data_IF_319677201887
#
_entry.id   IF_319677201887
#
_cell.length_a   1.000
_cell.length_b   1.000
_cell.length_c   1.000
_cell.angle_alpha   90.00
_cell.angle_beta   90.00
_cell.angle_gamma   90.00
#
_symmetry.space_group_name_H-M   'P 1'
#
loop_
_entity.id
_entity.type
_entity.pdbx_description
1 polymer ?
#
# COMPACT_ATOMS: atom_id res chain seq x y z
N UNK A 1 -9.64 25.09 -27.52
CA UNK A 1 -7.89 24.71 -27.32
C UNK A 1 -8.23 23.31 -27.28
N UNK A 2 -7.28 22.88 -28.64
CA UNK A 2 -7.22 20.81 -28.71
C UNK A 2 -5.99 20.60 -27.63
N UNK A 3 -6.94 20.16 -26.20
CA UNK A 3 -6.33 18.99 -25.41
C UNK A 3 -6.20 17.68 -26.17
N UNK A 4 -4.75 17.04 -26.00
CA UNK A 4 -4.12 16.12 -26.19
C UNK A 4 -4.71 14.76 -25.51
N UNK A 5 -5.27 14.23 -25.62
CA UNK A 5 -5.90 13.29 -24.94
C UNK A 5 -4.65 12.06 -25.26
N UNK A 6 -3.95 11.60 -24.51
CA UNK A 6 -3.01 10.80 -24.69
C UNK A 6 -3.21 9.53 -23.27
N UNK A 7 -3.47 8.57 -23.56
CA UNK A 7 -3.16 7.42 -22.34
C UNK A 7 -2.56 7.19 -22.70
N UNK A 8 -1.45 7.14 -21.51
CA UNK A 8 -0.67 5.97 -21.43
C UNK A 8 -0.62 5.24 -20.09
N UNK A 9 -0.21 4.48 -19.92
CA UNK A 9 -0.37 3.59 -19.02
C UNK A 9 1.09 2.92 -19.02
N UNK A 10 1.54 2.99 -17.02
CA UNK A 10 2.80 2.42 -16.77
C UNK A 10 2.52 1.10 -15.73
N UNK A 11 3.05 0.01 -15.91
CA UNK A 11 2.97 -1.20 -15.28
C UNK A 11 4.08 -1.32 -14.18
N UNK A 12 3.99 -2.56 -13.34
CA UNK A 12 5.18 -2.69 -12.97
C UNK A 12 6.10 -3.30 -13.43
N UNK A 13 7.45 -2.65 -12.88
CA UNK A 13 8.62 -3.01 -13.54
C UNK A 13 9.88 -2.97 -12.83
N UNK A 14 11.07 -3.79 -12.94
CA UNK A 14 12.01 -3.80 -12.39
C UNK A 14 12.57 -1.79 -12.77
N UNK A 15 13.08 -1.71 -12.04
CA UNK A 15 13.74 -0.52 -12.26
C UNK A 15 12.67 1.14 -12.45
N UNK A 16 13.46 2.33 -12.50
CA UNK A 16 12.28 3.40 -13.00
C UNK A 16 11.71 3.89 -14.13
N UNK A 17 10.35 4.28 -14.42
CA UNK A 17 10.20 4.04 -16.12
C UNK A 17 10.22 6.04 -16.04
N UNK A 18 10.27 6.30 -16.47
CA UNK A 18 10.41 7.77 -17.02
C UNK A 18 9.39 8.23 -18.01
N UNK A 19 8.78 9.69 -18.15
CA UNK A 19 7.60 10.24 -19.33
C UNK A 19 8.25 12.08 -19.16
N UNK A 20 8.87 12.16 -20.87
CA UNK A 20 8.63 13.83 -20.87
C UNK A 20 7.72 14.45 -20.98
N UNK A 21 7.76 15.27 -19.91
CA UNK A 21 6.30 16.58 -20.49
C UNK A 21 6.76 17.24 -21.84
N UNK A 22 5.32 17.34 -22.11
CA UNK A 22 5.49 18.64 -23.71
C UNK A 22 5.97 19.87 -23.26
N UNK A 23 7.02 20.67 -24.41
CA UNK A 23 7.00 22.06 -23.63
C UNK A 23 5.81 22.87 -23.50
N UNK A 24 4.89 22.78 -23.90
CA UNK A 24 3.92 23.73 -23.72
C UNK A 24 2.95 23.42 -22.48
N UNK A 25 2.79 21.91 -22.16
CA UNK A 25 2.35 21.20 -20.77
C UNK A 25 2.76 22.05 -19.22
N UNK A 26 1.38 22.71 -18.67
CA UNK A 26 1.97 22.84 -17.46
C UNK A 26 1.15 22.36 -16.15
N UNK A 27 0.12 21.03 -16.69
CA UNK A 27 -0.35 20.51 -16.25
C UNK A 27 -0.63 18.88 -16.48
N UNK A 28 -0.80 18.05 -15.82
CA UNK A 28 -0.96 16.39 -16.16
C UNK A 28 -2.19 15.95 -15.63
N UNK A 29 -2.85 15.19 -15.71
CA UNK A 29 -3.92 14.17 -15.31
C UNK A 29 -3.63 13.48 -15.22
N UNK A 30 -3.29 12.55 -14.04
CA UNK A 30 -3.16 11.43 -13.26
C UNK A 30 -3.71 10.30 -12.90
N UNK A 31 -4.28 9.08 -13.12
CA UNK A 31 -4.99 8.36 -12.20
C UNK A 31 -3.72 6.91 -11.67
N UNK A 32 -3.71 6.95 -10.57
CA UNK A 32 -2.67 5.79 -10.05
C UNK A 32 -3.68 5.15 -9.16
N UNK A 33 -2.61 3.64 -8.73
CA UNK A 33 -3.49 2.46 -8.06
C UNK A 33 -2.14 2.54 -7.30
N UNK A 34 -2.08 2.07 -6.31
CA UNK A 34 -1.15 1.87 -5.47
C UNK A 34 -1.39 -0.02 -5.36
N UNK A 35 -0.18 -1.02 -5.02
CA UNK A 35 -0.07 -2.66 -4.44
C UNK A 35 -0.69 -2.80 -3.70
N UNK A 36 -1.48 -4.12 -4.24
CA UNK A 36 -2.15 -4.77 -2.82
C UNK A 36 -1.08 -5.70 -1.54
N UNK A 37 -1.78 -5.47 -0.19
CA UNK A 37 -1.52 -6.54 0.28
C UNK A 37 -0.96 -7.33 -0.30
N UNK A 38 -0.37 -8.43 0.61
CA UNK A 38 0.07 -10.22 0.36
C UNK A 38 -1.49 -10.93 1.36
N UNK A 39 -1.71 -12.12 0.88
CA UNK A 39 -1.64 -13.16 1.84
C UNK A 39 -0.67 -14.06 2.57
N UNK A 40 -0.47 -14.80 3.59
CA UNK A 40 0.63 -15.21 4.58
C UNK A 40 -0.21 -16.94 3.21
N UNK A 41 -1.23 -16.96 3.62
CA UNK A 41 -1.63 -18.75 3.88
C UNK A 41 -3.32 -18.88 2.96
N UNK A 42 -4.02 -19.62 3.47
CA UNK A 42 -5.02 -20.09 3.19
C UNK A 42 -6.01 -19.03 4.37
N UNK A 43 -5.84 -19.59 5.51
CA UNK A 43 -6.46 -18.95 6.89
C UNK A 43 -6.31 -17.58 7.38
N UNK A 44 -5.50 -16.99 6.24
CA UNK A 44 -5.25 -15.61 6.45
C UNK A 44 -6.27 -14.66 6.20
N UNK A 45 -6.86 -13.57 6.72
CA UNK A 45 -7.37 -13.02 6.44
C UNK A 45 -7.20 -12.30 4.65
N UNK A 46 -8.10 -11.30 4.45
CA UNK A 46 -8.13 -10.54 3.38
C UNK A 46 -6.84 -9.48 2.63
N UNK A 47 -6.33 -9.31 1.82
CA UNK A 47 -5.38 -8.07 1.70
C UNK A 47 -5.99 -6.89 1.59
N UNK A 48 -5.43 -5.93 2.44
CA UNK A 48 -5.74 -4.74 2.15
C UNK A 48 -5.49 -4.04 0.57
N UNK A 49 -6.46 -3.47 -0.06
CA UNK A 49 -6.38 -2.97 -1.56
C UNK A 49 -5.24 -1.68 -1.58
N UNK A 50 -4.92 -1.14 -2.37
CA UNK A 50 -4.17 0.11 -2.38
C UNK A 50 -4.68 0.84 -2.60
N UNK A 51 -4.81 2.24 -2.67
CA UNK A 51 -5.40 3.22 -2.27
C UNK A 51 -5.65 3.39 -3.97
N UNK A 52 -6.70 4.44 -5.11
CA UNK A 52 -6.92 4.88 -5.92
C UNK A 52 -6.32 6.40 -5.93
N UNK A 53 -6.00 7.29 -6.62
CA UNK A 53 -5.73 8.29 -6.71
C UNK A 53 -5.54 9.20 -7.66
N UNK A 54 -6.60 9.85 -8.14
CA UNK A 54 -6.88 10.53 -9.78
C UNK A 54 -6.47 12.65 -9.13
N UNK A 55 -5.60 12.72 -9.79
CA UNK A 55 -5.91 14.25 -9.53
C UNK A 55 -4.82 15.08 -10.64
N UNK A 56 -5.32 16.39 -11.42
CA UNK A 56 -4.47 17.03 -12.18
C UNK A 56 -3.66 18.06 -11.52
N UNK A 57 -1.94 18.10 -11.59
CA UNK A 57 -0.85 18.19 -11.34
C UNK A 57 0.05 19.06 -11.87
N UNK A 58 0.53 20.17 -11.58
CA UNK A 58 1.41 20.88 -11.95
C UNK A 58 2.78 20.68 -12.67
N UNK A 59 3.23 21.13 -14.00
CA UNK A 59 3.84 20.43 -13.93
C UNK A 59 4.97 21.19 -15.09
N UNK A 60 5.91 20.95 -15.40
CA UNK A 60 7.07 22.09 -16.26
C UNK A 60 7.00 21.72 -17.45
N UNK A 61 6.81 22.33 -18.57
CA UNK A 61 7.26 21.99 -20.26
C UNK A 61 8.67 21.73 -20.45
N UNK A 62 9.00 20.42 -21.06
CA UNK A 62 10.57 20.03 -21.19
C UNK A 62 10.54 19.43 -20.27
N UNK A 63 10.43 18.90 -18.59
CA UNK A 63 10.82 18.90 -17.74
C UNK A 63 10.38 16.93 -18.31
N UNK A 64 11.41 15.72 -17.15
CA UNK A 64 11.39 14.75 -17.19
C UNK A 64 10.80 14.19 -15.92
N UNK A 65 9.70 13.59 -15.85
CA UNK A 65 8.84 12.85 -14.68
C UNK A 65 9.24 11.48 -14.32
N UNK A 66 9.82 10.99 -13.55
CA UNK A 66 9.95 9.43 -13.06
C UNK A 66 8.59 9.13 -12.28
N UNK A 67 8.42 7.84 -13.28
CA UNK A 67 6.98 6.84 -12.93
C UNK A 67 7.25 5.80 -11.92
N UNK A 68 7.06 5.18 -10.53
CA UNK A 68 6.99 4.61 -10.20
C UNK A 68 5.73 3.74 -9.69
N UNK A 69 5.62 2.33 -10.04
CA UNK A 69 4.45 1.36 -10.01
C UNK A 69 4.66 -0.12 -9.30
N UNK A 70 3.72 0.82 -7.85
CA UNK A 70 3.78 -0.52 -6.88
C UNK A 70 3.15 -1.52 -6.81
N UNK A 71 3.87 -2.59 -6.13
CA UNK A 71 3.59 -3.64 -6.63
C UNK A 71 2.89 -4.60 -5.52
N UNK A 72 2.42 -5.46 -5.99
CA UNK A 72 1.91 -6.61 -4.93
C UNK A 72 2.62 -7.09 -4.08
N UNK A 73 2.56 -7.11 -2.84
CA UNK A 73 3.03 -8.03 -1.88
C UNK A 73 2.69 -9.48 -1.77
N UNK A 74 3.93 -10.00 -1.82
CA UNK A 74 3.99 -11.54 -1.04
C UNK A 74 3.91 -11.08 0.53
N UNK A 75 4.69 -11.77 1.14
CA UNK A 75 5.24 -11.76 2.57
C UNK A 75 6.49 -10.55 2.39
N UNK A 76 7.16 -10.64 1.74
CA UNK A 76 8.24 -9.75 1.97
C UNK A 76 7.75 -7.78 1.88
N UNK A 77 6.77 -7.17 1.71
CA UNK A 77 6.20 -6.26 1.36
C UNK A 77 6.52 -5.71 -0.47
N UNK A 78 5.38 -5.13 -0.52
CA UNK A 78 5.72 -4.82 -2.07
C UNK A 78 6.45 -3.73 -2.19
N UNK A 79 6.85 -3.50 -3.36
CA UNK A 79 7.82 -2.59 -3.65
C UNK A 79 7.43 -1.59 -4.42
N UNK A 80 8.10 -0.55 -4.80
CA UNK A 80 7.25 1.00 -5.47
C UNK A 80 7.85 2.49 -5.38
N UNK A 81 7.53 3.25 -5.24
CA UNK A 81 7.91 4.62 -4.37
C UNK A 81 8.82 4.37 -3.35
N UNK A 82 7.87 4.05 -2.57
CA UNK A 82 7.88 3.47 -0.77
C UNK A 82 7.67 2.03 -0.99
N UNK A 83 7.85 1.29 0.22
CA UNK A 83 8.00 -0.41 0.41
C UNK A 83 7.11 -0.32 1.20
N UNK A 84 5.91 -1.64 1.36
CA UNK A 84 5.22 -1.92 2.31
C UNK A 84 6.31 -2.88 3.36
N UNK A 85 5.66 -2.74 4.81
CA UNK A 85 6.21 -3.79 5.90
C UNK A 85 6.40 -5.18 5.28
N UNK A 86 6.90 -6.14 5.90
CA UNK A 86 7.08 -7.67 5.62
C UNK A 86 6.06 -7.89 6.61
N UNK A 87 5.26 -9.43 6.21
CA UNK A 87 4.63 -10.05 7.25
C UNK A 87 5.54 -10.71 8.43
N UNK A 88 4.88 -10.80 9.21
CA UNK A 88 5.32 -11.43 10.31
C UNK A 88 5.70 -13.00 10.43
N UNK A 89 5.70 -13.59 10.88
CA UNK A 89 6.38 -15.28 10.96
C UNK A 89 5.28 -15.81 11.91
N UNK A 90 4.95 -17.05 11.63
CA UNK A 90 4.02 -17.86 12.50
C UNK A 90 5.72 -19.14 12.72
N UNK A 91 5.74 -19.30 13.85
CA UNK A 91 6.57 -20.11 14.53
C UNK A 91 6.70 -21.61 14.07
N UNK A 92 5.33 -21.44 14.11
CA UNK A 92 4.97 -23.46 14.41
C UNK A 92 4.38 -23.67 12.45
N UNK A 93 4.62 -24.94 12.35
CA UNK A 93 3.32 -25.54 11.19
C UNK A 93 2.11 -25.18 10.97
N UNK A 94 1.90 -24.56 12.40
CA UNK A 94 0.20 -24.47 12.67
C UNK A 94 -0.16 -23.10 12.83
N UNK A 95 0.99 -22.03 13.36
CA UNK A 95 1.03 -21.18 12.99
C UNK A 95 1.32 -20.43 11.47
N UNK A 96 0.15 -19.73 11.08
CA UNK A 96 0.56 -18.44 9.68
C UNK A 96 1.33 -17.97 9.65
N UNK A 97 1.83 -17.29 8.52
CA UNK A 97 2.75 -16.04 8.25
C UNK A 97 1.75 -14.97 7.95
N UNK A 98 1.87 -13.89 8.69
CA UNK A 98 1.24 -12.75 7.88
C UNK A 98 1.57 -12.02 6.04
N UNK A 99 0.82 -11.98 5.86
CA UNK A 99 1.04 -11.48 4.64
C UNK A 99 2.01 -9.59 4.48
N UNK A 100 2.67 -9.33 3.85
CA UNK A 100 3.27 -8.11 3.92
C UNK A 100 2.26 -7.04 2.92
N UNK A 101 2.57 -5.52 3.43
CA UNK A 101 1.77 -4.42 3.02
C UNK A 101 2.44 -3.93 1.27
N UNK A 102 1.45 -3.43 0.31
CA UNK A 102 1.72 -2.99 -0.91
C UNK A 102 2.42 -2.05 -1.00
N UNK A 103 3.26 -1.79 -2.03
CA UNK A 103 4.24 -1.08 -2.00
C UNK A 103 3.32 0.55 -2.58
N UNK A 104 3.71 1.66 -3.01
CA UNK A 104 3.20 2.81 -2.96
C UNK A 104 3.42 3.07 -4.89
N UNK A 105 2.39 3.59 -5.24
CA UNK A 105 2.84 4.19 -6.95
C UNK A 105 3.29 5.55 -6.52
N UNK A 106 3.84 6.45 -7.64
CA UNK A 106 4.23 7.59 -7.01
C UNK A 106 5.09 7.97 -8.78
N UNK A 107 4.03 9.36 -8.71
CA UNK A 107 4.77 10.44 -10.01
C UNK A 107 5.46 11.71 -9.19
N UNK A 108 7.04 11.94 -10.22
CA UNK A 108 7.80 12.35 -8.99
C UNK A 108 8.72 13.52 -9.95
N UNK A 109 9.01 14.55 -9.67
CA UNK A 109 9.80 15.36 -10.13
C UNK A 109 11.21 15.44 -9.74
N UNK A 110 12.14 14.74 -10.01
CA UNK A 110 12.99 14.35 -9.13
C UNK A 110 12.74 13.54 -8.01
N UNK A 111 13.54 14.04 -7.24
CA UNK A 111 13.17 12.89 -5.97
C UNK A 111 11.49 13.29 -5.29
N UNK A 112 11.49 14.28 -5.77
CA UNK A 112 9.53 15.52 -4.89
C UNK A 112 8.42 14.50 -5.49
N UNK A 113 7.81 13.72 -4.35
CA UNK A 113 6.53 13.13 -5.05
C UNK A 113 5.19 14.62 -5.85
N UNK A 114 4.57 14.29 -6.85
CA UNK A 114 3.65 15.41 -7.42
C UNK A 114 2.43 14.85 -7.06
N UNK A 115 2.21 13.21 -6.77
CA UNK A 115 1.21 12.32 -6.72
C UNK A 115 1.32 11.08 -6.31
N UNK A 116 0.86 10.51 -5.27
CA UNK A 116 1.02 9.35 -4.68
C UNK A 116 0.24 8.77 -3.99
N UNK A 117 -0.32 7.26 -4.75
CA UNK A 117 -0.94 6.53 -4.23
C UNK A 117 -0.17 5.24 -3.44
N UNK A 118 -1.09 5.24 -2.03
CA UNK A 118 -0.88 4.43 -1.09
C UNK A 118 -1.07 2.62 -1.49
N UNK A 119 -0.06 1.80 -0.92
CA UNK A 119 -0.39 0.59 -0.82
C UNK A 119 -1.27 0.14 0.17
N UNK A 120 -2.03 -1.29 -0.07
CA UNK A 120 -2.63 -2.01 0.87
C UNK A 120 -2.06 -2.36 2.10
N UNK A 121 -2.55 -2.54 3.57
CA UNK A 121 -1.77 -3.61 4.17
C UNK A 121 -1.76 -5.18 3.73
N UNK A 122 -1.17 -5.95 5.11
CA UNK A 122 -1.14 -7.18 4.36
C UNK A 122 -1.86 -7.68 5.52
N UNK A 123 -2.20 -9.32 5.24
CA UNK A 123 -3.27 -9.97 5.93
C UNK A 123 -2.77 -10.28 7.29
N UNK A 124 -2.92 -10.76 8.40
CA UNK A 124 -2.97 -11.61 9.44
C UNK A 124 -2.90 -12.93 8.84
N UNK A 125 -1.54 -13.82 10.01
CA UNK A 125 -1.46 -14.71 9.70
C UNK A 125 -2.64 -15.62 10.37
N UNK A 126 -3.95 -17.01 9.86
CA UNK A 126 -4.38 -17.92 10.25
C UNK A 126 -3.77 -18.27 11.54
N UNK A 127 -4.50 -19.61 12.24
CA UNK A 127 -3.95 -20.47 13.06
C UNK A 127 -5.03 -22.07 12.62
N UNK A 128 -4.75 -22.72 13.19
CA UNK A 128 -5.65 -23.80 13.12
C UNK A 128 -7.04 -23.80 13.13
N UNK A 129 -7.15 -22.85 14.11
CA UNK A 129 -9.04 -22.71 14.48
C UNK A 129 -9.48 -21.54 14.41
N UNK A 130 -8.82 -19.94 13.53
CA UNK A 130 -9.18 -18.90 14.15
C UNK A 130 -8.12 -18.12 12.67
N UNK A 131 -9.05 -17.45 12.17
CA UNK A 131 -8.92 -16.87 10.75
C UNK A 131 -8.03 -15.32 11.12
N UNK A 132 -7.05 -15.25 10.59
CA UNK A 132 -6.11 -13.96 10.36
C UNK A 132 -7.43 -12.36 10.16
N UNK A 133 -6.97 -11.14 10.99
CA UNK A 133 -7.37 -10.29 10.55
C UNK A 133 -7.12 -9.50 9.18
N UNK A 134 -8.31 -9.45 8.64
CA UNK A 134 -7.80 -8.52 7.37
C UNK A 134 -7.01 -7.32 6.70
N UNK A 135 -6.20 -7.05 6.19
CA UNK A 135 -5.64 -6.25 6.11
C UNK A 135 -6.36 -4.32 5.54
N UNK A 136 -5.88 -3.17 6.42
CA UNK A 136 -6.60 -2.53 6.03
C UNK A 136 -6.29 -1.60 4.22
N UNK A 137 -7.48 -1.33 3.72
CA UNK A 137 -7.53 -0.56 2.40
C UNK A 137 -6.78 0.89 2.44
N UNK A 138 -6.41 0.93 0.98
CA UNK A 138 -5.66 2.69 1.14
C UNK A 138 -7.26 3.46 0.86
N UNK A 139 -7.28 4.64 0.76
CA UNK A 139 -8.90 5.59 0.61
C UNK A 139 -8.30 6.85 1.09
N UNK A 140 -9.05 7.73 1.10
CA UNK A 140 -8.63 9.13 1.34
C UNK A 140 -8.33 8.94 2.91
N UNK A 141 -8.70 8.46 3.79
CA UNK A 141 -7.78 7.99 5.27
C UNK A 141 -7.93 6.29 5.01
N UNK A 142 -6.39 6.18 5.31
CA UNK A 142 -6.35 4.99 5.56
C UNK A 142 -6.74 4.24 6.33
N UNK A 143 -7.11 3.15 6.13
CA UNK A 143 -7.36 2.31 7.31
C UNK A 143 -6.53 1.46 7.97
N UNK A 144 -7.25 0.97 8.90
CA UNK A 144 -6.89 0.36 9.93
C UNK A 144 -6.59 -1.40 9.36
N UNK A 145 -6.13 -2.44 9.64
CA UNK A 145 -6.29 -3.57 9.47
C UNK A 145 -7.21 -4.07 10.68
N UNK A 146 -7.74 -5.37 10.49
CA UNK A 146 -8.72 -5.82 11.39
C UNK A 146 -8.08 -6.66 12.38
N UNK A 147 -8.23 -7.09 13.46
CA UNK A 147 -8.28 -7.98 14.10
C UNK A 147 -8.37 -9.29 14.19
N UNK A 148 -7.35 -10.17 14.33
CA UNK A 148 -7.29 -11.43 14.14
C UNK A 148 -8.25 -12.32 14.91
N UNK A 149 -9.07 -13.42 14.79
CA UNK A 149 -10.06 -14.23 15.35
C UNK A 149 -8.94 -14.25 16.68
N UNK A 150 -10.22 -15.05 18.24
CA UNK A 150 -9.66 -15.65 19.09
C UNK A 150 -9.69 -17.02 18.94
N UNK A 151 -8.58 -17.90 19.28
CA UNK A 151 -8.56 -19.12 19.44
C UNK A 151 -9.04 -19.57 20.69
N UNK A 152 -9.28 -20.91 21.11
CA UNK A 152 -9.35 -21.30 22.19
C UNK A 152 -8.59 -21.10 23.25
N UNK A 153 -7.71 -20.62 23.64
CA UNK A 153 -7.10 -20.49 24.82
C UNK A 153 -6.33 -19.30 24.87
N UNK A 154 -6.66 -18.20 23.72
CA UNK A 154 -5.80 -17.16 23.40
C UNK A 154 -6.72 -15.69 22.85
N UNK A 155 -5.81 -14.54 22.66
CA UNK A 155 -5.98 -13.45 22.06
C UNK A 155 -5.84 -13.62 20.99
N UNK A 156 -6.67 -12.98 19.67
CA UNK A 156 -6.20 -11.98 18.82
C UNK A 156 -5.26 -11.17 18.73
N UNK A 157 -4.40 -11.44 17.75
CA UNK A 157 -3.67 -10.34 17.13
C UNK A 157 -4.63 -8.42 16.98
N UNK A 158 -3.98 -7.36 17.34
CA UNK A 158 -4.79 -5.98 17.40
C UNK A 158 -4.40 -5.73 15.50
N UNK A 159 -4.97 -5.42 14.98
CA UNK A 159 -4.63 -4.66 13.84
C UNK A 159 -3.75 -3.37 13.63
N UNK A 160 -2.66 -3.13 12.66
CA UNK A 160 -2.34 -2.27 12.25
C UNK A 160 -2.95 -0.75 12.19
N UNK A 161 -2.28 0.24 12.59
CA UNK A 161 -2.93 1.81 12.18
C UNK A 161 -2.63 1.98 10.75
N UNK A 162 -4.02 2.73 10.51
CA UNK A 162 -3.95 3.10 8.34
C UNK A 162 -2.73 4.58 8.88
N UNK A 163 -2.04 4.62 7.92
CA UNK A 163 -1.23 5.66 7.82
C UNK A 163 -0.42 6.25 9.20
N UNK A 164 0.16 5.62 9.87
CA UNK A 164 0.33 5.65 11.38
C UNK A 164 1.74 5.71 11.70
N UNK A 165 2.48 4.66 10.40
CA UNK A 165 3.93 4.89 10.45
C UNK A 165 5.10 6.05 10.31
N UNK A 166 5.63 6.48 11.42
CA UNK A 166 6.73 7.24 11.22
C UNK A 166 7.47 7.68 10.37
N UNK A 167 7.17 6.50 9.14
CA UNK A 167 7.65 6.79 7.65
C UNK A 167 6.91 6.50 6.88
N UNK A 168 7.54 6.71 5.48
CA UNK A 168 6.84 6.18 4.33
C UNK A 168 6.79 5.16 4.34
N UNK A 169 7.55 3.94 4.21
CA UNK A 169 7.54 2.82 4.70
C UNK A 169 6.49 2.21 5.75
N UNK A 170 6.15 1.39 5.04
CA UNK A 170 5.22 0.43 6.32
C UNK A 170 5.82 -0.58 7.10
N UNK A 171 5.59 -0.12 8.47
CA UNK A 171 5.66 -1.44 9.83
C UNK A 171 5.37 -2.54 9.06
N UNK A 172 6.66 -3.18 9.66
CA UNK A 172 6.44 -5.22 9.54
C UNK A 172 5.63 -5.80 10.53
N UNK A 173 5.09 -6.20 10.21
CA UNK A 173 4.08 -6.96 11.10
C UNK A 173 4.83 -7.82 12.73
N UNK A 174 4.35 -8.20 13.24
CA UNK A 174 4.71 -8.77 14.58
C UNK A 174 5.10 -10.61 14.68
N UNK A 175 6.21 -10.95 14.55
CA UNK A 175 6.20 -12.04 14.71
C UNK A 175 5.48 -13.03 15.57
N UNK A 176 4.51 -13.98 15.34
CA UNK A 176 4.70 -14.90 16.82
C UNK A 176 5.31 -15.17 17.65
N UNK A 177 4.88 -15.29 18.74
CA UNK A 177 6.17 -15.82 20.18
C UNK A 177 6.26 -16.75 19.71
N UNK A 178 7.95 -17.21 20.48
CA UNK A 178 8.45 -18.82 19.82
C UNK A 178 7.27 -20.28 20.47
N UNK A 179 7.38 -20.85 19.61
CA UNK A 179 6.72 -22.39 19.53
C UNK A 179 5.04 -22.22 19.84
N UNK A 180 4.74 -21.06 19.72
CA UNK A 180 3.18 -20.70 19.19
C UNK A 180 2.70 -20.93 17.99
N UNK A 181 1.45 -21.76 18.11
CA UNK A 181 0.82 -22.11 17.18
C UNK A 181 -0.07 -20.62 16.89
N UNK A 182 0.07 -19.84 17.24
CA UNK A 182 -0.01 -18.09 16.64
C UNK A 182 0.30 -17.71 15.70
N UNK A 183 -0.90 -17.30 14.66
CA UNK A 183 -0.59 -16.80 13.18
C UNK A 183 0.19 -15.01 13.53
N UNK A 184 1.41 -15.05 12.89
CA UNK A 184 1.79 -13.25 12.83
C UNK A 184 0.89 -12.38 12.15
N UNK A 185 1.38 -11.61 13.05
CA UNK A 185 0.82 -10.31 11.84
C UNK A 185 1.06 -9.52 10.33
N UNK A 186 0.18 -9.26 10.10
CA UNK A 186 0.30 -8.82 9.00
C UNK A 186 1.17 -7.09 8.48
N UNK A 187 1.95 -7.29 7.36
CA UNK A 187 3.12 -6.06 7.40
C UNK A 187 1.91 -4.60 6.73
N UNK A 188 2.48 -3.24 7.16
CA UNK A 188 1.74 -2.36 6.72
C UNK A 188 1.77 -1.73 5.34
N UNK A 189 1.04 -1.05 5.19
CA UNK A 189 0.97 -0.71 3.14
C UNK A 189 2.19 0.60 3.28
N UNK A 190 2.83 0.51 2.08
CA UNK A 190 3.55 2.13 1.99
C UNK A 190 2.53 3.51 1.82
N UNK A 191 3.46 4.24 2.20
CA UNK A 191 2.47 5.93 1.83
C UNK A 191 2.87 6.77 1.88
N UNK A 192 2.80 8.13 1.92
CA UNK A 192 3.52 9.05 1.53
C UNK A 192 2.58 9.79 2.29
N UNK A 193 3.21 10.96 3.37
CA UNK A 193 2.67 12.36 3.95
C UNK A 193 4.00 13.24 4.30
N UNK A 194 3.87 14.80 3.94
CA UNK A 194 4.36 15.73 3.68
C UNK A 194 5.72 15.87 5.05
N UNK A 195 5.25 14.96 6.12
CA UNK A 195 6.27 15.70 7.55
C UNK A 195 6.66 14.10 7.58
N UNK A 196 7.51 13.40 6.55
CA UNK A 196 7.79 12.38 6.22
C UNK A 196 7.10 10.62 6.79
N UNK A 197 6.25 10.73 6.93
CA UNK A 197 5.38 9.65 7.10
C UNK A 197 4.44 9.41 6.36
N UNK A 198 3.33 8.08 7.01
CA UNK A 198 2.31 7.45 5.70
C UNK A 198 2.48 6.55 5.82
N UNK A 199 3.29 5.64 5.77
CA UNK A 199 3.50 4.17 5.67
C UNK A 199 1.80 3.57 6.96
N UNK A 200 1.18 2.30 6.76
CA UNK A 200 0.78 1.62 7.39
C UNK A 200 1.57 1.53 8.88
N UNK A 201 0.84 1.10 9.96
CA UNK A 201 1.13 0.29 10.95
C UNK A 201 0.89 -1.25 10.40
N UNK A 202 2.55 -2.17 11.02
CA UNK A 202 2.09 -3.57 10.89
C UNK A 202 0.79 -4.06 12.30
N UNK A 203 0.38 -4.95 11.91
CA UNK A 203 -0.89 -6.01 12.98
C UNK A 203 0.20 -6.47 13.75
N UNK A 204 -0.43 -7.14 15.36
CA UNK A 204 0.24 -8.05 15.93
C UNK A 204 -0.34 -9.47 15.89
N UNK A 205 0.90 -9.91 16.32
CA UNK A 205 0.42 -11.69 16.62
C UNK A 205 -0.10 -11.94 17.30
N UNK A 206 -1.36 -12.86 17.44
CA UNK A 206 -2.26 -14.07 18.21
C UNK A 206 -1.43 -14.16 19.13
N UNK A 207 -1.90 -14.72 20.17
CA UNK A 207 -2.01 -15.45 21.44
C UNK A 207 -1.86 -17.06 21.20
N UNK A 208 -1.44 -17.98 21.70
CA UNK A 208 -1.61 -19.50 21.61
C UNK A 208 -2.45 -19.71 20.46
N UNK A 209 -3.35 -20.27 20.30
CA UNK A 209 -4.33 -21.24 18.86
C UNK A 209 -4.81 -19.82 18.23
N UNK A 210 -4.72 -18.89 18.40
CA UNK A 210 -5.05 -17.27 17.50
C UNK A 210 -4.51 -16.95 16.36
N UNK A 211 -5.42 -16.24 16.03
CA UNK A 211 -4.53 -15.67 14.94
C UNK A 211 -3.90 -13.95 14.69
N UNK A 212 -3.00 -13.81 13.78
CA UNK A 212 -2.68 -12.41 13.84
C UNK A 212 -3.61 -11.67 13.51
N UNK A 213 -3.06 -10.03 14.02
CA UNK A 213 -4.13 -9.03 13.37
C UNK A 213 -3.64 -8.61 11.76
N UNK A 214 -4.13 -7.61 11.04
CA UNK A 214 -4.29 -6.93 9.42
C UNK A 214 -3.16 -5.92 9.94
N UNK A 215 -1.91 -5.80 8.62
CA UNK A 215 -1.54 -4.19 8.86
C UNK A 215 -2.47 -3.17 8.34
N UNK A 216 -1.95 -2.15 8.56
CA UNK A 216 -2.97 -0.93 7.91
C UNK A 216 -2.46 -0.65 6.57
N UNK A 217 -3.22 0.25 6.63
CA UNK A 217 -2.67 0.63 4.51
C UNK A 217 -2.24 2.31 4.57
N UNK A 218 -1.19 2.58 3.98
CA UNK A 218 -0.66 3.63 3.49
C UNK A 218 -1.84 4.39 3.53
N UNK A 219 -1.39 6.19 3.48
CA UNK A 219 -1.66 7.11 2.97
C UNK A 219 -1.03 7.73 1.85
N UNK A 220 -2.27 8.34 1.01
CA UNK A 220 -2.17 8.76 -0.29
C UNK A 220 -1.89 10.07 -0.51
N UNK A 221 -1.13 10.79 -1.26
CA UNK A 221 -0.86 12.46 -1.43
C UNK A 221 -1.07 12.31 -2.56
N UNK A 222 -1.44 14.48 -3.54
CA UNK A 222 -1.14 15.08 -4.30
C UNK A 222 -0.66 16.22 -3.47
N UNK A 223 -0.08 16.94 -4.43
CA UNK A 223 0.99 18.36 -4.67
C UNK A 223 0.08 19.71 -4.28
N UNK A 224 0.00 20.39 -3.50
CA UNK A 224 -0.62 21.70 -3.09
C UNK A 224 -0.65 22.49 -4.96
N UNK A 225 -1.72 22.61 -5.14
CA UNK A 225 -2.25 23.40 -6.76
C UNK A 225 -2.37 22.45 -7.51
N UNK A 226 -2.71 20.93 -6.90
CA UNK A 226 -3.38 19.93 -8.16
C UNK A 226 -4.90 20.57 -7.94
N UNK A 227 -5.67 20.18 -8.95
CA UNK A 227 -6.73 20.37 -9.18
C UNK A 227 -8.01 19.55 -9.40
N UNK A 228 -8.95 19.03 -8.90
CA UNK A 228 -9.90 17.74 -8.85
C UNK A 228 -9.27 16.70 -8.16
N UNK A 229 -8.49 16.80 -7.12
CA UNK A 229 -8.12 15.37 -6.50
C UNK A 229 -9.31 14.76 -5.96
N UNK A 230 -8.76 13.33 -5.84
CA UNK A 230 -9.92 12.07 -5.81
C UNK A 230 -8.98 11.36 -4.79
N UNK A 231 -9.59 10.57 -3.81
CA UNK A 231 -8.76 9.34 -3.36
C UNK A 231 -9.81 8.65 -2.79
N UNK A 232 -10.10 7.16 -3.61
CA UNK A 232 -11.14 6.21 -3.10
C UNK A 232 -10.02 4.77 -3.01
N UNK A 233 -11.09 4.11 -2.19
CA UNK A 233 -10.01 2.65 -1.95
C UNK A 233 -10.44 1.66 -3.51
N UNK A 234 -9.81 1.38 -4.14
CA UNK A 234 -9.72 0.15 -5.16
C UNK A 234 -10.32 -1.34 -4.70
N UNK A 235 -10.80 -1.90 -5.87
CA UNK A 235 -11.54 -3.25 -5.40
C UNK A 235 -10.62 -3.62 -6.22
N UNK A 236 -9.06 -3.28 -6.85
CA UNK A 236 -8.72 -3.99 -8.33
C UNK A 236 -7.31 -4.92 -6.81
N UNK A 237 -7.04 -6.24 -8.05
CA UNK A 237 -6.44 -6.85 -7.75
C UNK A 237 -4.93 -6.62 -8.32
N UNK A 238 -3.90 -6.76 -7.53
CA UNK A 238 -2.40 -7.24 -8.17
C UNK A 238 -1.59 -5.94 -7.83
N UNK A 239 -0.57 -5.47 -8.75
CA UNK A 239 0.22 -4.48 -8.72
C UNK A 239 -0.45 -3.52 -8.59
N UNK A 240 0.22 -2.44 -8.92
CA UNK A 240 -0.53 -1.01 -8.89
C UNK A 240 -0.40 -0.65 -10.45
N UNK A 241 -1.18 0.71 -10.56
CA UNK A 241 -0.64 1.01 -12.29
C UNK A 241 -0.73 2.68 -12.16
N UNK A 242 -0.01 3.60 -13.23
CA UNK A 242 0.03 4.83 -13.43
C UNK A 242 -0.28 5.04 -14.45
N UNK A 243 -1.76 5.95 -14.75
CA UNK A 243 -1.78 6.16 -16.49
C UNK A 243 -1.87 7.55 -15.85
N UNK A 244 -1.33 7.89 -17.40
CA UNK A 244 -1.14 9.76 -18.10
C UNK A 244 -2.82 9.36 -18.44
N UNK A 245 -3.30 10.42 -18.27
CA UNK A 245 -4.45 10.31 -19.05
C UNK A 245 -4.60 11.80 -19.94
N UNK A 246 -3.81 12.47 -19.85
CA UNK A 246 -3.50 13.93 -20.51
C UNK A 246 -2.76 14.99 -20.49
N UNK A 247 -2.37 15.54 -20.84
CA UNK A 247 -1.66 16.88 -20.85
C UNK A 247 -2.38 18.43 -20.95
N UNK A 248 -2.29 19.17 -20.13
CA UNK A 248 -3.08 20.34 -20.18
C UNK A 248 -1.78 21.60 -20.49
N UNK A 249 -2.62 22.86 -20.98
CA UNK A 249 -1.58 24.23 -21.55
C UNK A 249 -1.80 25.17 -20.27
N UNK A 250 -2.76 25.09 -19.75
CA UNK A 250 -3.35 26.10 -18.83
C UNK A 250 -3.24 26.10 -17.62
#
# INVERSE_FOLDING_TARGET
>A
MTETVTTHIFEAVEGEQKIHVPADAKRARFKLRGGQGGHGNADSGGPGHGAEVEATVPVKGGETLTIHVGEQAGRSGGSGFTTGGRGGSGETVSGRNGGGGGGSSAVCRGDVPLIVAGGGGGAGGGSLVARGGDGGAGDEKPHNGDKGERGTLGVGGDGGGGGTAKTSKGDNGQGAPGASTAGGGGGGGAGYALKGGGGGGGGKSGTNDSAGGGGGAGASYYVEGSVNPSIHKTGAKGNGKVELLEWLKD
#
